data_IF_609070862828
#
_entry.id   IF_609070862828
#
_cell.length_a   1.000
_cell.length_b   1.000
_cell.length_c   1.000
_cell.angle_alpha   90.00
_cell.angle_beta   90.00
_cell.angle_gamma   90.00
#
_symmetry.space_group_name_H-M   'P 1'
#
loop_
_entity.id
_entity.type
_entity.pdbx_description
1 polymer ?
#
# COMPACT_ATOMS: atom_id res chain seq x y z
N UNK A 1 3.25 -33.43 -1.95
CA UNK A 1 4.44 -34.55 -1.03
C UNK A 1 5.35 -33.30 -0.46
N UNK A 2 5.07 -33.29 0.80
CA UNK A 2 5.59 -32.61 2.12
C UNK A 2 6.93 -33.23 2.03
N UNK A 3 7.68 -32.20 3.05
CA UNK A 3 9.05 -32.49 3.36
C UNK A 3 9.03 -33.79 4.35
N UNK A 4 8.35 -34.11 4.94
CA UNK A 4 8.25 -35.22 6.26
C UNK A 4 8.55 -36.60 4.72
N UNK A 5 7.68 -36.60 4.04
CA UNK A 5 7.54 -37.55 2.83
C UNK A 5 8.33 -37.69 2.37
N UNK A 6 8.97 -36.88 1.92
CA UNK A 6 9.97 -36.68 0.62
C UNK A 6 11.32 -37.22 1.55
N UNK A 7 11.40 -36.83 2.65
CA UNK A 7 12.44 -37.12 3.95
C UNK A 7 12.44 -38.92 3.84
N UNK A 8 10.84 -39.48 3.97
CA UNK A 8 10.73 -41.00 4.50
C UNK A 8 10.96 -41.60 3.22
N UNK A 9 11.19 -41.17 1.88
CA UNK A 9 11.27 -41.55 0.35
C UNK A 9 12.87 -42.09 0.73
N UNK A 10 13.54 -40.59 0.82
CA UNK A 10 15.36 -40.43 0.76
C UNK A 10 15.77 -41.42 1.92
N UNK A 11 15.04 -41.52 3.04
CA UNK A 11 15.59 -42.70 3.93
C UNK A 11 15.26 -44.35 3.99
N UNK A 12 14.69 -44.28 2.54
CA UNK A 12 14.37 -45.66 1.89
C UNK A 12 14.68 -46.03 0.60
N UNK A 13 15.65 -44.96 -0.06
CA UNK A 13 16.52 -44.81 -1.16
C UNK A 13 15.51 -45.08 -2.32
N UNK A 14 14.12 -44.47 -2.18
CA UNK A 14 13.44 -44.74 -3.20
C UNK A 14 12.73 -43.25 -3.98
N UNK A 15 12.53 -43.72 -5.49
CA UNK A 15 12.35 -42.26 -5.80
C UNK A 15 10.95 -41.84 -5.97
N UNK A 16 10.24 -43.17 -5.95
CA UNK A 16 8.47 -42.81 -6.20
C UNK A 16 8.08 -43.78 -4.82
N UNK A 17 6.61 -43.54 -4.27
CA UNK A 17 6.32 -44.57 -3.58
C UNK A 17 5.72 -45.60 -4.02
N UNK A 18 6.17 -46.16 -5.39
CA UNK A 18 6.06 -47.26 -5.96
C UNK A 18 7.10 -48.43 -5.95
N UNK A 19 8.02 -47.41 -5.84
CA UNK A 19 9.54 -48.19 -5.39
C UNK A 19 9.34 -49.12 -4.17
N UNK A 20 8.63 -48.40 -3.07
CA UNK A 20 8.25 -48.98 -1.68
C UNK A 20 8.07 -50.21 -1.56
N UNK A 21 8.26 -51.09 -0.43
CA UNK A 21 8.02 -52.44 -0.36
C UNK A 21 6.09 -51.89 0.11
N UNK A 22 5.25 -53.16 0.12
CA UNK A 22 4.04 -53.20 0.28
C UNK A 22 3.80 -52.27 1.97
N UNK A 23 4.20 -53.08 2.86
CA UNK A 23 4.42 -52.43 4.18
C UNK A 23 5.00 -51.20 4.45
N UNK A 24 5.80 -50.37 3.28
CA UNK A 24 6.30 -49.43 3.80
C UNK A 24 5.26 -48.06 3.29
N UNK A 25 4.49 -48.72 2.07
CA UNK A 25 3.52 -47.99 1.61
C UNK A 25 2.21 -47.85 2.47
N UNK A 26 2.06 -48.57 3.57
CA UNK A 26 1.36 -48.44 4.53
C UNK A 26 1.91 -47.29 5.59
N UNK A 27 3.04 -47.07 5.47
CA UNK A 27 3.70 -46.44 6.75
C UNK A 27 4.06 -44.92 6.09
N UNK A 28 3.99 -45.29 4.82
CA UNK A 28 4.08 -43.94 3.74
C UNK A 28 2.37 -43.21 3.81
N UNK A 29 1.61 -43.58 3.80
CA UNK A 29 -0.10 -43.33 4.27
C UNK A 29 -0.12 -42.82 5.71
N UNK A 30 0.54 -43.31 6.71
CA UNK A 30 0.58 -42.89 8.04
C UNK A 30 1.08 -41.00 7.95
N UNK A 31 1.99 -40.87 7.49
CA UNK A 31 2.80 -39.48 7.42
C UNK A 31 1.83 -38.41 7.45
N UNK A 32 1.50 -37.67 7.74
CA UNK A 32 0.35 -36.03 8.20
C UNK A 32 0.88 -35.82 6.47
N UNK A 33 -0.16 -35.80 5.52
CA UNK A 33 -0.27 -35.38 4.21
C UNK A 33 -0.60 -33.80 4.03
N UNK A 34 -0.69 -33.11 5.28
CA UNK A 34 -0.90 -31.85 5.60
C UNK A 34 0.07 -31.17 4.73
N UNK A 35 -0.03 -30.21 4.36
CA UNK A 35 0.67 -29.00 2.86
C UNK A 35 2.10 -29.13 4.38
N UNK A 36 3.61 -28.78 3.77
CA UNK A 36 4.48 -27.87 4.83
C UNK A 36 3.93 -26.71 4.85
N UNK A 37 4.21 -26.45 6.02
CA UNK A 37 4.01 -24.50 6.14
C UNK A 37 4.73 -23.83 4.97
N UNK A 38 4.77 -23.37 4.17
CA UNK A 38 5.39 -22.40 3.54
C UNK A 38 5.80 -21.41 4.04
N UNK A 39 7.20 -21.70 4.19
CA UNK A 39 8.29 -20.22 4.61
C UNK A 39 8.11 -19.26 4.04
N UNK A 40 6.79 -18.27 4.33
CA UNK A 40 6.56 -17.01 3.87
C UNK A 40 7.78 -16.44 4.26
N UNK A 41 8.58 -15.79 3.06
CA UNK A 41 9.69 -15.16 3.05
C UNK A 41 9.43 -14.01 4.08
N UNK A 42 10.06 -13.36 4.76
CA UNK A 42 9.81 -12.39 5.45
C UNK A 42 8.78 -11.09 4.62
N UNK A 43 7.79 -11.13 5.27
CA UNK A 43 6.74 -10.46 5.16
C UNK A 43 6.98 -8.99 4.81
N UNK A 44 7.55 -8.52 3.74
CA UNK A 44 8.10 -7.13 3.77
C UNK A 44 6.98 -6.20 3.47
N UNK A 45 7.00 -5.31 3.93
CA UNK A 45 5.71 -4.36 3.72
C UNK A 45 6.11 -3.08 2.40
N UNK A 46 4.76 -3.23 1.56
CA UNK A 46 5.46 -2.91 0.15
C UNK A 46 6.38 -1.62 -0.20
N UNK A 47 6.84 -0.71 1.02
CA UNK A 47 7.83 -0.04 1.15
C UNK A 47 8.82 -0.51 0.81
N UNK A 48 8.97 -1.21 1.84
CA UNK A 48 10.50 -1.99 1.87
C UNK A 48 10.71 -3.15 0.39
N UNK A 49 10.17 -3.36 0.06
CA UNK A 49 10.01 -3.69 -1.37
C UNK A 49 10.71 -3.01 -2.14
N UNK A 50 9.22 -1.86 -2.66
CA UNK A 50 10.04 -0.88 -3.53
C UNK A 50 11.12 -0.59 -2.98
N UNK A 51 11.71 -0.02 -2.24
CA UNK A 51 13.15 0.25 -1.47
C UNK A 51 14.57 -0.93 -2.07
N UNK A 52 14.09 -1.97 -1.27
CA UNK A 52 14.39 -3.14 -2.17
C UNK A 52 14.97 -3.48 -3.86
N UNK A 53 13.88 -2.93 -4.47
CA UNK A 53 13.56 -2.52 -5.91
C UNK A 53 14.72 -1.69 -6.04
N UNK A 54 15.62 -1.17 -5.53
CA UNK A 54 16.25 0.74 -5.73
C UNK A 54 17.26 -0.30 -6.31
N UNK A 55 18.27 -1.74 -5.81
CA UNK A 55 19.07 -2.25 -6.06
C UNK A 55 19.17 -3.39 -7.21
N UNK A 56 20.12 -3.15 -7.94
CA UNK A 56 19.78 -4.15 -8.92
C UNK A 56 20.06 -5.33 -8.79
N UNK A 57 21.22 -6.31 -7.55
CA UNK A 57 20.96 -7.36 -7.30
C UNK A 57 21.05 -7.90 -5.86
N UNK A 58 20.90 -9.02 -5.77
CA UNK A 58 20.86 -9.87 -4.37
C UNK A 58 22.12 -9.12 -3.74
N UNK A 59 23.42 -9.60 -3.87
CA UNK A 59 24.82 -8.86 -3.50
C UNK A 59 24.49 -7.26 -3.08
N UNK A 60 23.97 -6.47 -3.58
CA UNK A 60 23.49 -5.36 -3.27
C UNK A 60 22.59 -4.85 -1.95
N UNK A 61 21.97 -5.73 -2.35
CA UNK A 61 20.51 -5.62 -1.06
C UNK A 61 20.85 -6.63 0.46
N UNK A 62 22.04 -7.63 0.38
CA UNK A 62 22.57 -7.89 1.25
C UNK A 62 23.35 -6.91 1.49
N UNK A 63 24.28 -6.01 0.74
CA UNK A 63 25.04 -5.23 1.16
C UNK A 63 24.48 -3.74 1.93
N UNK A 64 23.39 -3.52 1.50
CA UNK A 64 22.62 -2.72 1.65
C UNK A 64 21.63 -2.62 3.33
N UNK A 65 21.68 -3.97 3.17
CA UNK A 65 21.18 -4.57 4.74
C UNK A 65 22.19 -5.09 5.91
N UNK A 66 23.23 -4.41 5.70
CA UNK A 66 24.57 -5.36 6.20
C UNK A 66 24.99 -3.77 6.73
N UNK A 67 24.72 -2.58 6.41
CA UNK A 67 24.84 -1.23 6.82
C UNK A 67 23.69 -0.78 7.85
N UNK A 68 24.26 -0.54 9.36
CA UNK A 68 23.45 0.40 10.32
C UNK A 68 22.80 0.73 9.81
N UNK A 69 23.07 2.24 9.21
CA UNK A 69 22.21 3.15 8.98
C UNK A 69 21.48 2.94 7.78
N UNK A 70 21.36 2.06 6.56
CA UNK A 70 20.47 1.53 5.72
C UNK A 70 19.32 0.77 6.11
N UNK A 71 20.25 -0.26 7.50
CA UNK A 71 18.99 -1.26 8.06
C UNK A 71 18.19 -0.49 8.91
N UNK A 72 18.54 0.47 9.83
CA UNK A 72 17.59 1.53 10.57
C UNK A 72 16.82 2.03 9.70
N UNK A 73 16.61 2.64 8.63
CA UNK A 73 15.72 3.07 7.73
C UNK A 73 15.03 2.63 7.25
N UNK A 74 15.24 0.97 6.82
CA UNK A 74 14.79 -0.36 6.41
C UNK A 74 13.62 -0.91 7.39
N UNK A 75 13.95 -1.23 8.90
CA UNK A 75 13.35 -1.46 9.80
C UNK A 75 12.26 -0.11 10.02
N UNK A 76 12.85 1.09 10.22
CA UNK A 76 12.03 2.13 10.64
C UNK A 76 10.73 2.15 9.39
N UNK A 77 10.88 1.79 8.01
CA UNK A 77 9.60 1.34 6.87
C UNK A 77 8.55 0.52 7.62
N UNK A 78 8.85 -0.16 8.27
CA UNK A 78 8.02 -1.26 8.84
C UNK A 78 7.19 -0.90 10.13
N UNK A 79 8.07 0.30 11.46
CA UNK A 79 7.46 1.23 12.21
C UNK A 79 6.41 1.60 11.62
N UNK A 80 6.60 2.52 10.74
CA UNK A 80 5.22 2.92 10.01
C UNK A 80 4.19 1.90 9.61
N UNK A 81 3.39 1.66 10.52
CA UNK A 81 2.27 0.96 10.50
C UNK A 81 2.01 2.33 9.07
N UNK A 82 1.32 1.32 7.59
CA UNK A 82 1.01 2.60 7.00
C UNK A 82 0.80 3.33 7.39
N UNK A 83 1.10 4.58 7.52
CA UNK A 83 0.65 5.76 6.77
C UNK A 83 0.36 5.78 5.23
N UNK A 84 -1.11 5.27 5.39
CA UNK A 84 -1.98 5.16 3.78
C UNK A 84 -1.14 6.18 2.69
N UNK A 85 0.11 5.77 2.11
CA UNK A 85 0.28 6.56 0.95
C UNK A 85 -1.65 6.93 0.12
N UNK A 86 -2.03 7.74 0.07
CA UNK A 86 -2.79 8.07 -0.69
C UNK A 86 -3.83 7.36 -1.58
N UNK A 87 -4.56 6.19 -0.59
CA UNK A 87 -5.14 5.89 -0.61
C UNK A 87 -5.57 7.01 0.82
N UNK A 88 -6.39 7.83 1.04
CA UNK A 88 -7.15 8.54 2.24
C UNK A 88 -8.36 7.16 1.86
N UNK A 89 -8.31 6.84 3.22
CA UNK A 89 -10.11 5.83 3.60
C UNK A 89 -10.52 7.11 3.27
N UNK A 90 -11.20 6.51 2.08
CA UNK A 90 -12.39 7.53 1.10
C UNK A 90 -13.64 7.78 2.32
N UNK A 91 -13.32 8.47 3.78
CA UNK A 91 -15.07 8.87 4.11
C UNK A 91 -15.58 9.21 2.71
N UNK A 92 -16.62 8.13 2.88
CA UNK A 92 -17.78 8.11 1.34
C UNK A 92 -17.84 8.76 0.93
N UNK A 93 -16.52 9.04 -0.35
CA UNK A 93 -16.20 10.29 -1.23
C UNK A 93 -17.92 10.90 -1.94
N UNK A 94 -17.80 12.26 -0.53
CA UNK A 94 -19.16 12.89 -0.78
C UNK A 94 -18.84 13.08 -2.11
N UNK A 95 -20.10 12.40 -2.94
CA UNK A 95 -20.58 12.62 -4.54
C UNK A 95 -20.64 14.36 -5.06
N UNK A 96 -20.36 14.42 -4.54
CA UNK A 96 -20.16 16.65 -4.82
C UNK A 96 -19.08 16.95 -4.25
N UNK A 97 -18.75 18.63 -4.98
CA UNK A 97 -17.84 19.66 -4.94
C UNK A 97 -17.56 19.47 -3.53
N UNK A 98 -16.06 19.92 -3.10
CA UNK A 98 -15.76 20.43 -2.26
C UNK A 98 -16.06 21.33 -1.51
N UNK A 99 -16.93 21.10 -0.35
CA UNK A 99 -17.63 22.17 0.56
C UNK A 99 -16.86 22.70 1.82
N UNK A 100 -16.80 23.86 2.20
CA UNK A 100 -16.11 24.27 3.44
C UNK A 100 -16.73 23.94 4.66
N UNK A 101 -16.06 23.80 5.71
CA UNK A 101 -16.78 23.77 6.70
C UNK A 101 -16.88 24.79 7.72
N UNK A 102 -19.00 25.03 7.87
CA UNK A 102 -18.98 25.89 8.59
C UNK A 102 -18.68 26.30 10.41
N UNK A 103 -18.08 24.84 10.90
CA UNK A 103 -17.32 25.19 12.30
C UNK A 103 -16.16 25.46 12.12
N UNK A 104 -15.06 25.24 11.38
CA UNK A 104 -13.78 25.54 10.99
C UNK A 104 -13.33 26.89 10.27
N UNK A 105 -14.88 27.63 9.91
CA UNK A 105 -15.19 29.29 9.05
C UNK A 105 -15.51 29.99 10.30
N UNK A 106 -16.41 29.27 11.69
CA UNK A 106 -17.20 30.43 12.81
C UNK A 106 -15.82 30.95 13.37
N UNK A 107 -14.70 31.14 13.82
CA UNK A 107 -13.39 31.38 14.15
C UNK A 107 -12.82 32.78 13.06
N UNK A 108 -13.16 32.73 12.32
CA UNK A 108 -12.65 33.63 10.86
C UNK A 108 -13.52 34.90 10.58
N UNK A 109 -12.40 36.17 10.26
CA UNK A 109 -12.48 37.32 9.90
C UNK A 109 -13.87 37.29 8.78
N UNK A 110 -14.30 38.11 8.24
CA UNK A 110 -15.80 38.37 7.16
C UNK A 110 -14.75 38.57 6.16
N UNK A 111 -13.81 38.64 5.97
CA UNK A 111 -13.41 38.95 4.25
C UNK A 111 -12.27 37.90 4.45
N UNK A 112 -11.79 37.19 5.45
CA UNK A 112 -10.93 35.54 5.37
C UNK A 112 -11.98 34.59 4.57
N UNK A 113 -12.96 34.60 5.39
CA UNK A 113 -14.20 33.80 5.08
C UNK A 113 -15.00 34.41 3.63
N UNK A 114 -14.60 35.51 3.11
CA UNK A 114 -14.98 35.72 1.45
C UNK A 114 -14.05 34.94 0.26
N UNK A 115 -12.85 35.11 0.98
CA UNK A 115 -11.75 34.79 0.00
C UNK A 115 -11.58 33.12 -0.09
N UNK A 116 -12.04 32.77 1.18
CA UNK A 116 -12.30 31.07 1.11
C UNK A 116 -13.41 30.63 0.55
N UNK A 117 -14.54 31.20 0.25
CA UNK A 117 -15.70 31.14 -0.38
C UNK A 117 -14.76 31.00 -1.88
N UNK A 118 -14.14 32.16 -2.47
CA UNK A 118 -14.20 32.37 -3.95
C UNK A 118 -13.22 31.46 -3.91
N UNK A 119 -12.35 30.75 -3.28
CA UNK A 119 -11.36 29.43 -3.45
C UNK A 119 -11.90 27.92 -3.94
N UNK A 120 -12.81 28.02 -2.57
CA UNK A 120 -13.76 27.57 -2.68
C UNK A 120 -14.48 26.96 -3.99
N UNK A 121 -15.25 28.09 -4.73
CA UNK A 121 -15.90 28.27 -5.89
C UNK A 121 -14.70 27.58 -7.21
N UNK A 122 -13.57 28.39 -7.00
CA UNK A 122 -12.49 27.23 -8.28
C UNK A 122 -12.67 25.48 -7.91
N UNK A 123 -12.44 25.48 -6.57
CA UNK A 123 -12.71 23.75 -6.68
C UNK A 123 -13.54 23.51 -6.55
N UNK A 124 -14.84 24.02 -6.82
CA UNK A 124 -16.34 23.27 -7.34
C UNK A 124 -15.81 23.75 -8.95
N UNK A 125 -15.78 24.32 -8.93
CA UNK A 125 -15.34 24.27 -10.58
C UNK A 125 -15.15 23.11 -11.36
N UNK A 126 -13.80 23.09 -10.52
CA UNK A 126 -12.37 21.88 -11.59
C UNK A 126 -13.44 20.71 -10.99
N UNK A 127 -14.08 20.34 -10.46
CA UNK A 127 -14.74 19.02 -9.94
C UNK A 127 -16.03 19.15 -10.78
N UNK A 128 -16.66 20.02 -11.17
CA UNK A 128 -17.67 20.16 -12.17
C UNK A 128 -16.84 19.85 -13.56
N UNK A 129 -16.00 20.27 -13.92
CA UNK A 129 -15.15 20.33 -15.51
C UNK A 129 -14.84 18.81 -15.42
N UNK A 130 -13.93 18.19 -14.09
CA UNK A 130 -13.63 16.88 -14.07
C UNK A 130 -14.83 15.86 -14.49
N UNK A 131 -16.17 16.15 -14.19
CA UNK A 131 -17.36 15.52 -14.24
C UNK A 131 -17.57 15.59 -15.33
N UNK A 132 -17.19 16.50 -17.04
CA UNK A 132 -17.65 16.60 -17.45
C UNK A 132 -16.50 15.92 -18.64
N UNK A 133 -15.89 15.09 -18.05
CA UNK A 133 -14.40 14.56 -18.80
C UNK A 133 -13.38 15.59 -19.34
N UNK A 134 -13.33 16.60 -18.75
CA UNK A 134 -12.30 17.55 -19.36
C UNK A 134 -11.10 17.42 -18.79
N UNK A 135 -10.02 17.07 -19.84
CA UNK A 135 -8.59 16.82 -19.26
C UNK A 135 -7.84 18.30 -18.50
N UNK A 136 -7.11 18.26 -17.33
CA UNK A 136 -6.76 18.74 -16.61
C UNK A 136 -5.89 20.17 -17.74
N UNK A 137 -5.55 20.10 -18.28
CA UNK A 137 -4.77 21.24 -19.13
C UNK A 137 -5.44 21.78 -20.09
N UNK A 138 -7.31 20.94 -20.29
CA UNK A 138 -7.83 22.19 -20.82
C UNK A 138 -9.25 22.83 -19.98
N UNK A 139 -8.94 22.43 -18.74
CA UNK A 139 -9.83 23.34 -17.90
C UNK A 139 -9.27 25.04 -17.31
N UNK A 140 -10.49 25.82 -17.13
CA UNK A 140 -10.64 26.95 -16.99
C UNK A 140 -9.95 27.34 -15.52
N UNK A 141 -10.49 26.61 -14.73
CA UNK A 141 -9.36 26.41 -13.44
C UNK A 141 -8.30 26.18 -13.45
N UNK A 142 -7.69 25.41 -13.99
CA UNK A 142 -5.99 25.14 -14.11
C UNK A 142 -4.95 25.69 -13.66
N UNK A 143 -5.20 27.24 -13.85
CA UNK A 143 -4.12 27.94 -13.06
C UNK A 143 -4.17 28.33 -11.47
N UNK A 144 -6.01 28.09 -11.28
CA UNK A 144 -6.45 28.62 -9.66
C UNK A 144 -6.27 27.50 -9.26
N UNK A 145 -6.32 26.25 -9.28
CA UNK A 145 -6.32 25.11 -8.83
C UNK A 145 -5.10 24.76 -7.57
N UNK A 146 -4.34 25.27 -7.84
CA UNK A 146 -3.24 24.75 -6.49
C UNK A 146 -3.13 26.01 -5.97
N UNK A 147 -3.47 27.48 -5.70
CA UNK A 147 -3.58 28.31 -4.62
C UNK A 147 -4.91 28.20 -4.38
N UNK A 148 -5.86 27.66 -4.75
CA UNK A 148 -7.72 27.29 -4.78
C UNK A 148 -7.49 26.25 -3.04
N UNK A 149 -6.68 25.14 -3.84
CA UNK A 149 -6.49 23.79 -2.42
C UNK A 149 -5.37 24.00 -1.64
N UNK A 150 -4.15 25.04 -1.40
CA UNK A 150 -3.44 25.77 -0.28
C UNK A 150 -3.87 26.36 0.30
N UNK A 151 -4.92 27.50 -0.15
CA UNK A 151 -6.11 28.51 1.19
C UNK A 151 -6.95 27.65 1.33
N UNK A 152 -7.62 27.13 0.61
CA UNK A 152 -8.66 26.25 1.70
C UNK A 152 -8.75 24.47 1.70
N UNK A 153 -7.83 24.15 1.62
CA UNK A 153 -7.90 22.73 1.90
C UNK A 153 -7.98 22.29 3.44
N UNK A 154 -7.69 23.15 4.48
CA UNK A 154 -7.57 22.86 6.01
C UNK A 154 -8.90 22.94 6.12
N UNK A 155 -10.25 24.09 5.28
CA UNK A 155 -11.11 24.37 5.89
C UNK A 155 -12.14 23.46 4.91
N UNK A 156 -12.25 22.83 3.74
CA UNK A 156 -12.59 21.41 3.52
C UNK A 156 -13.47 20.31 4.25
N UNK A 157 -14.85 20.06 4.54
CA UNK A 157 -15.05 19.06 5.38
C UNK A 157 -14.38 17.44 4.55
N UNK A 158 -14.01 16.87 5.73
CA UNK A 158 -13.34 15.40 5.68
C UNK A 158 -14.27 14.70 4.93
#
# INVERSE_FOLDING_TARGET
MNASQKQFLAERSAATVNDLEPLQRLMWLEIDSSPDPVESGPEYTGAQLEWLATYRNDEEREAALADPFLRDIFDGMRSKKPTPEGTAAVAPKRTGPPMLSPRKLESLPPLRRAQLFEHAQVLAQDHREALAGIAPHLRESRWDIEAARLQAGPYLMD
#
